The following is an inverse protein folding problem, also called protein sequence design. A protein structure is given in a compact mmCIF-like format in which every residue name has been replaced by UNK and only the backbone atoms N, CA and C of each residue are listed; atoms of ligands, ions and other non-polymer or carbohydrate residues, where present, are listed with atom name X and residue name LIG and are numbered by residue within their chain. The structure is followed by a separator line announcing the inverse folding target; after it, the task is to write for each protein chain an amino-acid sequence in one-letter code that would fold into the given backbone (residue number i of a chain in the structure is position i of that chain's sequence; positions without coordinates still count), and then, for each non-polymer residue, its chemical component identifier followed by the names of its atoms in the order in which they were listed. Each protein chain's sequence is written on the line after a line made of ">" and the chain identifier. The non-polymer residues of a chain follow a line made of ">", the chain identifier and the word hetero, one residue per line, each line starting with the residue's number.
data_IF_907304731957
#
_entry.id   IF_907304731957
#
_cell.length_a   1.000
_cell.length_b   1.000
_cell.length_c   1.000
_cell.angle_alpha   90.00
_cell.angle_beta   90.00
_cell.angle_gamma   90.00
#
_symmetry.space_group_name_H-M   'P 1'
#
loop_
_entity.id
_entity.type
_entity.pdbx_description
1 polymer ?
#
# COMPACT_ATOMS: atom_id res chain seq x y z
N UNK A 1 7.31 -8.50 25.95
CA UNK A 1 7.40 -7.75 25.04
C UNK A 1 9.25 -7.25 25.28
N UNK A 2 10.37 -7.64 24.74
CA UNK A 2 11.48 -7.00 25.40
C UNK A 2 11.92 -6.23 23.90
N UNK A 3 12.28 -4.68 24.08
CA UNK A 3 13.01 -3.87 23.52
C UNK A 3 14.17 -3.94 23.66
N UNK A 4 15.05 -4.69 22.54
CA UNK A 4 16.15 -4.74 22.80
C UNK A 4 16.95 -3.31 23.10
N UNK A 5 18.50 -3.47 24.08
CA UNK A 5 18.98 -2.43 25.19
C UNK A 5 19.53 -1.34 23.76
N UNK A 6 19.51 -0.44 23.51
CA UNK A 6 19.85 0.75 22.48
C UNK A 6 21.29 0.98 23.07
N UNK A 7 22.35 0.81 22.53
CA UNK A 7 23.88 1.47 22.84
C UNK A 7 24.37 2.30 22.02
N UNK A 8 24.50 3.92 22.39
CA UNK A 8 24.82 4.61 21.36
C UNK A 8 26.05 4.84 21.78
N UNK A 9 27.21 4.59 20.73
CA UNK A 9 28.55 4.90 20.50
C UNK A 9 28.85 6.19 20.36
N UNK A 10 29.15 6.78 20.72
CA UNK A 10 29.55 8.17 20.07
C UNK A 10 30.42 8.23 18.97
N UNK A 11 30.05 9.25 18.05
CA UNK A 11 30.85 8.71 16.42
C UNK A 11 30.79 8.01 15.68
N UNK A 12 29.52 7.02 16.35
CA UNK A 12 29.40 5.70 15.29
C UNK A 12 27.83 5.17 15.57
N UNK A 13 27.67 4.69 13.74
CA UNK A 13 26.16 4.47 14.19
C UNK A 13 26.74 2.67 14.54
N UNK A 14 25.65 2.62 15.13
CA UNK A 14 25.72 0.96 15.51
C UNK A 14 24.27 0.37 14.57
N UNK A 15 24.18 -1.19 14.19
CA UNK A 15 23.20 -1.46 13.74
C UNK A 15 22.83 -2.90 14.51
N UNK A 16 22.39 -3.75 14.97
CA UNK A 16 22.00 -4.82 15.41
C UNK A 16 21.39 -5.91 14.42
N UNK A 17 22.75 -6.36 13.35
CA UNK A 17 21.74 -7.31 12.42
C UNK A 17 20.77 -8.34 13.00
N UNK A 18 20.75 -8.60 14.49
CA UNK A 18 19.83 -9.74 14.84
C UNK A 18 18.39 -9.13 14.97
N UNK A 19 18.16 -7.81 14.81
CA UNK A 19 16.87 -6.98 15.45
C UNK A 19 16.70 -6.05 14.13
N UNK A 20 17.23 -5.70 13.30
CA UNK A 20 17.22 -5.01 11.82
C UNK A 20 16.42 -4.93 10.88
N UNK A 21 14.82 -5.57 10.69
CA UNK A 21 14.42 -5.81 9.49
C UNK A 21 14.30 -5.07 8.22
N UNK A 22 14.73 -3.90 8.44
CA UNK A 22 15.03 -3.36 7.20
C UNK A 22 16.42 -3.58 6.63
N UNK A 23 17.72 -3.98 7.53
CA UNK A 23 18.44 -4.57 7.44
C UNK A 23 18.42 -6.00 6.14
N UNK A 24 17.65 -7.36 7.17
CA UNK A 24 17.52 -8.21 6.84
C UNK A 24 16.82 -8.34 5.64
N UNK A 25 15.85 -7.31 4.97
CA UNK A 25 15.25 -7.18 3.91
C UNK A 25 16.12 -6.44 3.06
N UNK A 26 16.67 -5.62 2.78
CA UNK A 26 17.18 -4.97 1.69
C UNK A 26 18.32 -4.17 2.43
N UNK A 27 19.38 -4.72 2.82
CA UNK A 27 20.89 -4.63 3.33
C UNK A 27 21.06 -3.06 3.65
N UNK A 28 22.75 -2.87 3.66
CA UNK A 28 22.84 -1.79 3.69
C UNK A 28 22.68 -0.89 2.80
N UNK A 29 22.84 -1.44 1.17
CA UNK A 29 22.38 -0.19 0.20
C UNK A 29 21.05 0.40 0.36
N UNK A 30 20.05 -0.51 0.53
CA UNK A 30 18.56 -0.14 0.65
C UNK A 30 18.55 0.84 2.16
N UNK A 31 19.23 0.06 3.01
CA UNK A 31 19.44 1.49 4.18
C UNK A 31 19.92 2.85 3.71
N UNK A 32 21.35 2.52 2.67
CA UNK A 32 21.72 4.14 2.27
C UNK A 32 20.44 5.00 1.45
N UNK A 33 19.63 4.42 0.79
CA UNK A 33 18.74 5.21 0.00
C UNK A 33 17.95 5.73 0.90
N UNK A 34 16.97 5.06 2.09
CA UNK A 34 16.21 5.06 3.53
C UNK A 34 17.03 6.30 4.11
N UNK A 35 17.94 6.77 4.06
CA UNK A 35 18.43 7.21 4.58
C UNK A 35 18.15 8.85 3.91
N UNK A 36 18.89 8.73 2.66
CA UNK A 36 19.10 9.79 1.51
C UNK A 36 17.28 10.38 1.19
N UNK A 37 16.50 9.80 1.59
CA UNK A 37 15.31 9.94 1.35
C UNK A 37 14.47 10.48 2.66
N UNK A 38 15.09 9.70 3.86
CA UNK A 38 14.54 10.52 5.49
C UNK A 38 14.91 11.53 5.78
N UNK A 39 16.52 11.53 5.68
CA UNK A 39 17.61 12.82 5.96
C UNK A 39 17.85 12.29 7.80
N UNK A 40 17.22 10.87 8.05
CA UNK A 40 17.41 10.23 9.46
C UNK A 40 19.37 9.62 9.28
N UNK A 41 19.80 9.33 9.98
CA UNK A 41 20.97 8.86 9.98
C UNK A 41 20.85 7.41 10.08
N UNK A 42 21.79 6.51 10.01
CA UNK A 42 21.99 4.83 9.62
C UNK A 42 21.36 4.14 10.37
N UNK A 43 20.38 5.16 11.88
CA UNK A 43 19.36 4.52 12.70
C UNK A 43 18.09 4.38 11.88
N UNK A 44 17.72 4.52 10.48
CA UNK A 44 16.92 3.99 9.99
C UNK A 44 16.56 2.30 9.72
N UNK A 45 18.41 1.59 10.14
CA UNK A 45 17.78 0.11 10.84
C UNK A 45 16.71 0.07 11.62
N UNK A 46 16.79 0.88 12.68
CA UNK A 46 16.17 0.72 13.85
C UNK A 46 14.69 0.90 14.21
N UNK A 47 14.28 1.70 12.90
CA UNK A 47 12.95 2.65 12.74
C UNK A 47 11.98 1.51 12.35
N UNK A 48 11.01 1.25 12.82
CA UNK A 48 9.56 1.08 12.19
C UNK A 48 9.36 1.76 10.94
N UNK A 49 8.46 1.17 10.14
CA UNK A 49 8.51 1.00 8.69
C UNK A 49 7.70 2.58 8.68
N UNK A 50 6.49 2.63 9.72
CA UNK A 50 5.79 3.72 10.15
C UNK A 50 6.31 5.37 10.30
N UNK A 51 7.58 4.59 10.98
CA UNK A 51 8.76 5.99 11.21
C UNK A 51 9.55 6.48 10.33
N UNK A 52 9.78 5.24 9.19
CA UNK A 52 10.50 5.81 8.09
C UNK A 52 10.08 6.77 7.07
N UNK A 53 8.37 6.34 6.91
CA UNK A 53 7.48 6.87 5.78
C UNK A 53 7.03 8.11 6.53
N UNK A 54 7.00 8.33 8.33
CA UNK A 54 6.47 9.31 8.63
C UNK A 54 7.83 10.35 8.37
N UNK A 55 9.00 10.24 8.40
CA UNK A 55 9.97 10.71 8.38
C UNK A 55 9.99 10.84 6.32
N UNK A 56 10.06 10.64 5.71
CA UNK A 56 10.02 11.06 4.20
C UNK A 56 8.40 11.91 4.14
N UNK A 57 7.34 12.17 4.71
CA UNK A 57 6.80 12.57 4.94
C UNK A 57 6.55 14.28 5.57
N UNK A 58 7.31 14.34 6.53
CA UNK A 58 8.49 15.39 7.36
C UNK A 58 8.72 16.16 6.41
N UNK A 59 9.86 15.48 5.44
CA UNK A 59 10.25 15.95 4.70
C UNK A 59 10.24 16.55 3.57
N UNK A 60 9.09 15.97 2.84
CA UNK A 60 7.93 16.19 1.72
C UNK A 60 7.33 17.93 2.43
N UNK A 61 6.76 17.74 3.47
CA UNK A 61 6.00 18.75 4.34
C UNK A 61 6.90 19.89 4.18
N UNK A 62 8.32 19.67 4.78
CA UNK A 62 9.19 20.98 5.11
C UNK A 62 9.72 21.44 3.39
N UNK A 63 9.96 20.79 2.56
CA UNK A 63 10.29 21.64 1.20
C UNK A 63 9.34 22.03 0.10
N UNK A 64 8.09 21.35 0.87
CA UNK A 64 6.73 22.05 0.24
C UNK A 64 6.12 23.60 0.94
N UNK A 65 6.52 23.81 2.29
CA UNK A 65 6.11 24.92 3.10
C UNK A 65 4.84 24.13 3.52
N UNK A 66 4.38 23.00 3.84
CA UNK A 66 3.03 22.47 4.52
C UNK A 66 3.73 22.04 5.98
N UNK A 67 2.51 22.93 6.36
CA UNK A 67 2.61 22.43 7.69
C UNK A 67 2.57 21.32 8.51
N UNK A 68 3.59 20.39 9.50
CA UNK A 68 2.97 18.78 10.18
C UNK A 68 2.01 19.20 11.17
N UNK A 69 1.52 18.21 10.69
CA UNK A 69 0.47 17.99 12.48
C UNK A 69 0.81 18.15 13.50
N UNK A 70 0.78 18.72 14.78
CA UNK A 70 1.65 18.69 15.68
C UNK A 70 0.82 17.29 16.79
N UNK A 71 -0.18 17.20 15.98
CA UNK A 71 -1.16 15.90 17.44
C UNK A 71 -1.55 15.15 15.94
N UNK A 72 -1.12 13.83 16.10
CA UNK A 72 -1.30 12.42 15.45
C UNK A 72 -2.69 11.44 15.24
N UNK A 73 -3.36 12.49 16.37
CA UNK A 73 -4.68 12.03 16.22
C UNK A 73 -5.68 13.13 15.96
N UNK A 74 -6.33 12.63 15.10
CA UNK A 74 -7.24 12.94 14.43
C UNK A 74 -8.74 12.23 14.88
N UNK A 75 -10.04 12.86 15.60
CA UNK A 75 -11.11 12.02 15.06
C UNK A 75 -11.86 11.68 14.48
N UNK A 76 -12.05 10.89 14.39
CA UNK A 76 -13.51 10.43 12.59
C UNK A 76 -14.41 11.34 12.41
N UNK A 77 -14.81 11.94 11.51
CA UNK A 77 -16.19 12.72 11.79
C UNK A 77 -17.36 11.64 11.86
N UNK A 78 -18.19 12.55 13.01
CA UNK A 78 -19.70 11.95 13.04
C UNK A 78 -20.42 11.32 12.00
N UNK A 79 -20.42 10.02 11.85
CA UNK A 79 -21.06 9.22 10.64
C UNK A 79 -22.35 8.40 11.48
N UNK A 80 -23.42 8.34 10.29
CA UNK A 80 -24.54 7.41 10.50
C UNK A 80 -23.73 5.85 10.75
N UNK A 81 -24.59 4.96 11.62
CA UNK A 81 -24.01 3.50 12.24
C UNK A 81 -24.38 2.64 10.96
N UNK A 82 -24.66 2.96 9.90
CA UNK A 82 -25.21 2.26 8.82
C UNK A 82 -23.61 2.67 8.04
N UNK A 83 -23.30 3.79 7.64
CA UNK A 83 -22.16 3.84 7.04
C UNK A 83 -20.51 3.55 7.73
N UNK A 84 -20.52 3.52 9.25
CA UNK A 84 -19.61 2.47 9.87
C UNK A 84 -19.43 1.21 9.96
N UNK A 85 -20.57 0.70 9.48
CA UNK A 85 -20.52 -0.77 9.16
C UNK A 85 -19.79 -1.20 7.47
N UNK A 86 -20.32 -0.22 6.63
CA UNK A 86 -19.88 -0.41 5.46
C UNK A 86 -18.27 0.25 5.56
N UNK A 87 -18.44 1.00 6.39
CA UNK A 87 -16.29 1.54 6.23
C UNK A 87 -15.70 0.29 7.20
N UNK A 88 -15.80 -0.29 7.77
CA UNK A 88 -15.62 -1.62 8.80
C UNK A 88 -15.17 -2.85 8.15
N UNK A 89 -15.74 -2.84 6.49
CA UNK A 89 -15.71 -3.70 5.93
C UNK A 89 -14.49 -4.05 5.50
N UNK A 90 -13.37 -5.26 5.39
CA UNK A 90 -11.69 -5.00 4.65
C UNK A 90 -12.04 -5.13 3.12
N UNK A 91 -11.11 -5.90 2.82
CA UNK A 91 -10.42 -5.74 1.82
C UNK A 91 -11.42 -6.80 0.95
N UNK A 92 -11.43 -7.57 -0.34
CA UNK A 92 -12.39 -8.59 -1.07
C UNK A 92 -11.25 -9.90 -0.78
N UNK A 93 -12.46 -10.68 -0.65
CA UNK A 93 -12.21 -12.16 -0.49
C UNK A 93 -13.21 -13.00 -1.17
N UNK A 94 -12.86 -13.61 -1.94
CA UNK A 94 -13.69 -14.99 -2.68
C UNK A 94 -13.74 -16.28 -2.04
N UNK A 95 -14.97 -17.07 -2.25
CA UNK A 95 -14.88 -18.62 -1.96
C UNK A 95 -14.33 -19.41 -2.56
N UNK A 96 -13.34 -20.00 -2.02
CA UNK A 96 -11.88 -20.95 -2.72
C UNK A 96 -12.68 -21.89 -3.55
N UNK A 97 -12.29 -22.54 -4.66
CA UNK A 97 -12.31 -24.06 -5.41
C UNK A 97 -11.23 -24.50 -5.83
N UNK A 98 -10.42 -25.83 -5.49
CA UNK A 98 -9.40 -26.02 -6.17
C UNK A 98 -9.31 -26.80 -7.81
N UNK A 99 -7.61 -26.57 -8.21
CA UNK A 99 -7.24 -27.26 -9.19
C UNK A 99 -6.83 -26.11 -10.57
N UNK A 100 -5.53 -26.31 -10.67
CA UNK A 100 -4.68 -25.34 -11.82
C UNK A 100 -4.66 -23.96 -12.05
N UNK A 101 -3.71 -23.23 -11.17
CA UNK A 101 -4.32 -22.44 -10.92
C UNK A 101 -3.21 -20.67 -11.47
N UNK A 102 -3.84 -20.03 -12.13
CA UNK A 102 -2.22 -18.78 -12.09
C UNK A 102 -3.28 -17.54 -11.02
N UNK A 103 -2.02 -17.21 -10.63
CA UNK A 103 -1.98 -16.04 -9.04
C UNK A 103 -1.70 -14.93 -10.29
N UNK A 104 -2.28 -13.89 -9.85
CA UNK A 104 -2.29 -12.37 -10.82
C UNK A 104 -2.74 -11.40 -10.02
N UNK A 105 -1.28 -11.05 -9.55
CA UNK A 105 -1.10 -9.77 -8.18
C UNK A 105 -1.28 -8.67 -8.92
N UNK A 106 -1.94 -7.37 -8.09
CA UNK A 106 -1.84 -6.03 -8.34
C UNK A 106 -0.92 -5.71 -8.07
N UNK A 107 0.33 -4.98 -8.66
CA UNK A 107 1.17 -4.40 -8.40
C UNK A 107 1.56 -3.18 -7.57
N UNK A 108 1.51 -3.27 -6.18
CA UNK A 108 1.23 -2.31 -4.75
C UNK A 108 -0.07 -1.44 -5.43
N UNK A 109 -1.12 -2.44 -4.89
CA UNK A 109 -2.28 -2.30 -5.73
C UNK A 109 -3.06 -0.92 -4.68
N UNK A 110 -2.88 -0.42 -3.32
CA UNK A 110 -2.83 0.09 -1.94
C UNK A 110 -2.16 1.50 -2.48
N UNK A 111 -0.74 1.14 -2.93
CA UNK A 111 -0.25 2.83 -3.23
C UNK A 111 -0.76 3.55 -4.34
N UNK A 112 -0.72 2.50 -5.42
CA UNK A 112 -1.49 2.97 -6.47
C UNK A 112 -2.76 3.63 -6.49
N UNK A 113 -3.93 3.11 -5.59
CA UNK A 113 -5.19 3.48 -5.26
C UNK A 113 -5.02 4.69 -4.81
N UNK A 114 -4.16 4.94 -4.01
CA UNK A 114 -4.37 6.20 -3.50
C UNK A 114 -3.71 7.31 -4.04
N UNK A 115 -2.76 7.08 -5.46
CA UNK A 115 -2.15 8.63 -6.03
C UNK A 115 -3.24 8.14 -6.97
N UNK A 116 -3.41 7.14 -7.72
CA UNK A 116 -4.46 7.02 -8.73
C UNK A 116 -5.96 7.58 -8.53
N UNK A 117 -6.25 7.92 -7.34
CA UNK A 117 -7.93 7.88 -7.12
C UNK A 117 -7.61 9.76 -5.91
N UNK A 118 -6.22 10.06 -6.14
CA UNK A 118 -6.18 11.51 -5.24
C UNK A 118 -6.50 11.36 -3.83
N UNK A 119 -6.18 10.33 -2.99
CA UNK A 119 -6.68 9.68 -1.63
C UNK A 119 -5.63 10.39 -0.83
N UNK A 120 -5.70 11.57 0.20
CA UNK A 120 -4.78 11.92 1.14
C UNK A 120 -6.33 12.50 2.10
N UNK A 121 -5.23 13.11 3.81
CA UNK A 121 -6.33 13.75 4.73
C UNK A 121 -7.38 14.68 4.07
N UNK A 122 -6.96 16.04 3.51
CA UNK A 122 -6.93 17.42 2.89
C UNK A 122 -8.56 16.94 1.39
N UNK A 123 -8.08 15.82 0.95
CA UNK A 123 -8.53 15.75 -0.52
C UNK A 123 -9.87 14.87 -0.12
N UNK A 124 -9.92 14.27 0.84
CA UNK A 124 -11.14 13.62 1.19
C UNK A 124 -12.18 14.29 2.03
N UNK A 125 -13.63 13.95 1.71
CA UNK A 125 -14.44 15.10 2.41
C UNK A 125 -14.14 16.74 1.74
N UNK A 126 -13.14 17.42 1.44
CA UNK A 126 -13.23 18.73 1.20
C UNK A 126 -14.26 19.29 1.07
N UNK A 127 -14.52 20.92 1.85
CA UNK A 127 -15.08 21.86 1.48
C UNK A 127 -15.69 22.23 0.01
N UNK A 128 -15.17 21.69 -0.69
CA UNK A 128 -15.15 22.71 -2.31
C UNK A 128 -15.38 21.93 -3.42
N UNK A 129 -15.73 20.63 -3.01
CA UNK A 129 -16.14 19.69 -4.08
C UNK A 129 -17.80 18.98 -3.72
N UNK A 130 -18.51 18.82 -4.53
CA UNK A 130 -20.00 18.03 -3.97
C UNK A 130 -20.01 17.06 -5.31
N UNK A 131 -19.18 15.83 -4.52
CA UNK A 131 -19.13 14.41 -5.36
C UNK A 131 -18.91 13.20 -4.75
N UNK A 132 -19.42 12.15 -5.17
CA UNK A 132 -19.14 10.91 -4.33
C UNK A 132 -18.75 9.77 -5.27
N UNK A 133 -17.21 9.80 -5.23
CA UNK A 133 -16.78 9.12 -5.95
C UNK A 133 -15.96 8.24 -4.91
N UNK A 134 -15.87 7.96 -3.76
CA UNK A 134 -15.83 6.84 -2.84
C UNK A 134 -16.56 5.96 -2.87
N UNK A 135 -16.60 4.83 -3.44
CA UNK A 135 -17.75 3.82 -3.61
C UNK A 135 -18.06 3.58 -2.23
N UNK A 136 -19.71 2.91 -2.64
CA UNK A 136 -20.32 2.31 -0.77
C UNK A 136 -20.47 3.18 0.10
N UNK A 137 -19.32 4.13 0.03
CA UNK A 137 -19.54 5.76 1.44
C UNK A 137 -19.78 7.01 1.24
N UNK A 138 -19.73 6.96 -0.29
CA UNK A 138 -20.32 8.71 -0.34
C UNK A 138 -19.56 9.50 -0.53
N UNK A 139 -18.13 9.34 0.08
CA UNK A 139 -17.47 10.16 0.58
C UNK A 139 -16.90 10.98 -1.05
N UNK A 140 -16.42 12.49 -0.68
CA UNK A 140 -16.40 13.37 -1.69
C UNK A 140 -14.58 13.44 -1.90
N UNK A 141 -13.97 13.34 -3.14
CA UNK A 141 -12.78 13.42 -3.52
C UNK A 141 -12.23 14.97 -4.15
N UNK A 142 -11.48 15.62 -3.66
CA UNK A 142 -11.06 16.95 -4.26
C UNK A 142 -10.11 16.96 -5.76
N UNK A 143 -11.68 17.61 -6.83
CA UNK A 143 -10.95 17.19 -8.24
C UNK A 143 -10.10 18.60 -8.21
N UNK A 144 -9.64 19.55 -7.78
CA UNK A 144 -9.16 20.78 -7.57
C UNK A 144 -7.49 21.04 -7.31
N UNK A 145 -7.01 20.10 -6.53
CA UNK A 145 -5.58 19.73 -6.13
C UNK A 145 -5.42 18.86 -5.90
N UNK A 146 -3.80 17.97 -5.99
CA UNK A 146 -3.42 17.06 -5.55
C UNK A 146 -3.10 16.91 -4.46
N UNK A 147 -3.26 15.89 -3.69
CA UNK A 147 -2.86 15.78 -1.76
C UNK A 147 -1.43 15.16 -2.26
N UNK A 148 -1.14 15.71 -1.04
CA UNK A 148 -0.21 15.47 -0.04
C UNK A 148 0.56 13.89 -0.21
N UNK A 149 -0.51 13.65 0.16
CA UNK A 149 -0.01 11.57 0.06
C UNK A 149 0.24 11.17 -1.25
N UNK A 150 -0.78 11.70 -2.10
CA UNK A 150 -0.27 11.11 -3.73
C UNK A 150 0.91 11.66 -4.32
N UNK A 151 1.68 12.73 -3.93
CA UNK A 151 2.67 13.91 -3.84
C UNK A 151 3.94 13.21 -3.17
N UNK A 152 3.89 12.49 -2.39
CA UNK A 152 4.45 11.49 -1.69
C UNK A 152 4.93 10.34 -1.85
N UNK A 153 3.57 9.32 -2.43
CA UNK A 153 4.15 8.51 -2.53
C UNK A 153 4.25 7.93 -3.95
N UNK A 154 3.58 8.75 -5.08
CA UNK A 154 3.99 8.81 -6.60
C UNK A 154 5.44 8.88 -6.84
N UNK A 155 6.29 9.68 -6.38
CA UNK A 155 8.04 9.55 -6.61
C UNK A 155 8.20 8.08 -5.97
N UNK A 156 8.14 7.34 -5.18
CA UNK A 156 7.98 6.28 -4.13
C UNK A 156 7.98 5.11 -5.32
N UNK A 157 6.69 4.79 -5.78
CA UNK A 157 6.63 3.93 -6.64
C UNK A 157 7.00 4.01 -7.93
N UNK A 158 7.27 5.16 -8.64
CA UNK A 158 7.61 5.77 -9.76
C UNK A 158 9.69 5.09 -9.51
N UNK A 159 10.49 5.81 -8.56
CA UNK A 159 11.89 5.14 -8.48
C UNK A 159 11.80 3.68 -8.14
N UNK A 160 10.86 3.36 -7.07
CA UNK A 160 10.48 1.58 -7.07
C UNK A 160 10.55 0.73 -8.91
N UNK A 161 9.57 1.39 -9.41
CA UNK A 161 9.50 0.75 -11.13
C UNK A 161 10.57 1.02 -11.74
N UNK A 162 11.61 2.13 -11.24
CA UNK A 162 12.65 2.22 -12.48
C UNK A 162 14.25 1.72 -11.54
N UNK A 163 14.04 1.22 -10.26
CA UNK A 163 14.44 0.22 -9.87
C UNK A 163 14.87 -1.28 -10.33
N UNK A 164 13.59 -1.74 -10.64
CA UNK A 164 13.24 -3.09 -10.95
C UNK A 164 13.68 -3.36 -12.05
N UNK A 165 13.74 -2.18 -13.12
CA UNK A 165 14.26 -2.36 -14.54
C UNK A 165 15.57 -2.26 -14.22
N UNK A 166 17.10 -2.02 -13.52
CA UNK A 166 18.41 -2.29 -13.68
C UNK A 166 18.46 -3.14 -12.78
N UNK A 167 19.49 -3.89 -13.45
CA UNK A 167 19.82 -5.23 -12.95
C UNK A 167 21.35 -4.67 -12.99
N UNK A 168 21.23 -3.80 -10.92
CA UNK A 168 22.38 -3.96 -10.02
C UNK A 168 22.16 -4.03 -8.99
N UNK A 169 22.88 -4.34 -8.21
CA UNK A 169 22.61 -4.71 -6.35
C UNK A 169 22.37 -3.51 -5.84
N UNK A 170 22.43 -2.53 -6.26
CA UNK A 170 22.26 -1.10 -5.45
C UNK A 170 20.54 -0.88 -5.87
N UNK A 171 20.36 -1.14 -6.72
CA UNK A 171 18.85 -0.85 -7.66
C UNK A 171 17.97 -2.29 -6.85
N UNK A 172 18.55 -3.30 -6.76
CA UNK A 172 17.77 -4.12 -6.15
C UNK A 172 17.72 -4.25 -5.06
N UNK A 173 18.44 -3.77 -3.75
CA UNK A 173 18.20 -3.39 -2.63
C UNK A 173 17.32 -1.99 -2.13
N UNK A 174 17.42 -0.80 -3.32
CA UNK A 174 16.76 0.18 -3.25
C UNK A 174 15.04 0.18 -3.50
N UNK A 175 14.65 -1.23 -4.37
CA UNK A 175 13.62 -1.54 -4.75
C UNK A 175 12.79 -2.11 -3.07
N UNK A 176 13.97 -3.44 -2.93
CA UNK A 176 13.74 -3.40 -1.78
C UNK A 176 13.19 -3.04 -0.57
N UNK A 177 13.72 -2.16 -0.13
CA UNK A 177 13.68 -1.18 0.59
C UNK A 177 12.43 -0.01 0.23
N UNK A 178 11.99 -0.07 -0.66
CA UNK A 178 10.99 1.18 -1.03
C UNK A 178 9.74 0.28 -1.07
N UNK A 179 9.90 -1.43 -1.24
CA UNK A 179 8.74 -1.99 -1.12
C UNK A 179 7.92 -2.27 0.22
N UNK A 180 8.87 -2.01 1.26
CA UNK A 180 8.36 -2.00 2.43
C UNK A 180 7.66 -0.77 2.69
N UNK A 181 8.31 0.51 2.33
CA UNK A 181 7.36 1.66 2.92
C UNK A 181 5.91 1.29 1.74
N UNK A 182 6.17 1.11 0.88
CA UNK A 182 4.61 1.22 0.03
C UNK A 182 3.92 0.28 0.82
N UNK A 183 4.34 -0.61 1.00
CA UNK A 183 3.34 -1.80 1.99
C UNK A 183 2.60 -1.72 3.18
N UNK A 184 3.55 -0.66 3.78
CA UNK A 184 3.00 -0.07 5.05
C UNK A 184 2.06 0.61 4.97
N UNK A 185 2.17 1.82 3.96
CA UNK A 185 1.54 3.25 3.63
C UNK A 185 -0.11 2.76 4.11
N UNK A 186 -0.50 2.24 3.37
CA UNK A 186 -2.06 1.36 3.65
C UNK A 186 -2.61 1.50 5.13
N UNK A 187 -1.59 0.70 5.87
CA UNK A 187 -2.02 0.30 7.55
C UNK A 187 -1.48 1.62 8.48
N UNK A 188 -1.03 2.67 7.73
CA UNK A 188 -0.40 3.68 7.84
C UNK A 188 -1.69 4.35 8.02
N UNK A 189 -2.44 4.60 7.33
CA UNK A 189 -3.36 5.46 7.28
C UNK A 189 -4.39 5.20 8.04
N UNK A 190 -4.36 4.08 8.75
CA UNK A 190 -5.35 3.96 9.92
C UNK A 190 -5.31 3.62 11.05
N UNK A 191 -3.62 3.96 11.27
CA UNK A 191 -2.86 3.85 12.87
C UNK A 191 -2.94 5.27 13.56
N UNK A 192 -3.43 5.24 14.88
CA UNK A 192 -3.77 6.29 15.84
C UNK A 192 -2.57 6.92 15.77
N UNK A 193 -1.72 6.76 15.18
CA UNK A 193 -0.33 7.83 16.03
C UNK A 193 0.53 7.80 14.19
N UNK A 194 -0.08 7.67 13.39
CA UNK A 194 0.51 8.59 11.68
C UNK A 194 -0.02 9.98 12.12
N UNK A 195 0.86 10.56 11.66
CA UNK A 195 0.94 11.99 11.56
C UNK A 195 0.34 12.39 10.29
N UNK A 196 0.05 11.65 8.92
CA UNK A 196 -0.99 12.06 8.03
C UNK A 196 -1.70 11.10 7.69
N UNK A 197 -2.00 10.69 8.40
CA UNK A 197 -3.16 9.10 8.58
C UNK A 197 -4.24 10.32 8.83
N UNK A 198 -5.61 9.24 7.80
CA UNK A 198 -6.95 9.24 8.01
C UNK A 198 -7.47 8.06 8.02
N UNK A 199 -8.17 8.06 9.15
CA UNK A 199 -9.31 6.59 9.07
C UNK A 199 -10.55 6.70 7.78
N UNK A 200 -10.92 7.95 7.15
CA UNK A 200 -11.61 8.02 5.95
C UNK A 200 -10.46 7.25 4.80
N UNK A 201 -9.04 7.58 4.96
CA UNK A 201 -8.80 7.41 4.06
C UNK A 201 -8.18 5.94 3.78
N UNK A 202 -8.05 5.52 4.78
CA UNK A 202 -8.18 3.88 5.09
C UNK A 202 -9.37 2.92 4.69
N UNK A 203 -10.57 3.99 4.78
CA UNK A 203 -12.06 3.22 4.70
C UNK A 203 -11.87 3.35 3.18
N UNK A 204 -11.77 4.50 2.65
CA UNK A 204 -11.64 4.70 0.82
C UNK A 204 -11.09 3.66 0.04
N UNK A 205 -9.30 3.72 1.11
CA UNK A 205 -8.82 2.90 -0.21
C UNK A 205 -9.63 1.17 -0.06
N UNK A 206 -9.75 0.79 1.09
CA UNK A 206 -11.09 -0.39 1.29
C UNK A 206 -12.01 -0.63 0.02
N UNK A 207 -12.53 0.61 0.32
CA UNK A 207 -13.80 0.60 -1.16
C UNK A 207 -13.59 0.30 -2.33
N UNK A 208 -12.35 1.47 -2.89
CA UNK A 208 -12.09 1.18 -4.16
C UNK A 208 -11.37 -0.29 -4.27
N UNK A 209 -10.62 -0.92 -3.53
CA UNK A 209 -9.77 -2.11 -3.24
C UNK A 209 -11.22 -3.29 -3.82
N UNK A 210 -12.00 -3.11 -2.99
CA UNK A 210 -13.13 -4.11 -3.46
C UNK A 210 -14.30 -3.82 -5.01
N UNK A 211 -14.13 -2.49 -5.27
CA UNK A 211 -14.16 -2.27 -6.42
C UNK A 211 -13.26 -2.43 -7.65
N UNK A 212 -11.90 -2.31 -7.58
CA UNK A 212 -11.01 -2.75 -8.45
C UNK A 212 -11.32 -4.22 -8.71
N UNK A 213 -11.11 -5.16 -7.61
CA UNK A 213 -11.39 -6.69 -7.47
C UNK A 213 -12.65 -7.08 -7.77
N UNK A 214 -13.73 -6.84 -7.64
CA UNK A 214 -15.26 -7.09 -8.32
C UNK A 214 -15.36 -6.52 -9.93
N UNK A 215 -14.40 -6.05 -10.57
CA UNK A 215 -14.17 -5.06 -11.94
C UNK A 215 -13.26 -6.23 -12.68
N UNK A 216 -11.93 -6.43 -11.97
CA UNK A 216 -11.13 -7.51 -12.69
C UNK A 216 -11.53 -8.82 -12.55
N UNK A 217 -12.39 -8.98 -11.24
CA UNK A 217 -12.92 -10.73 -11.44
C UNK A 217 -13.80 -10.52 -12.82
N UNK A 218 -14.89 -9.75 -12.61
CA UNK A 218 -15.98 -10.03 -14.28
C UNK A 218 -15.73 -9.21 -15.43
N UNK A 219 -14.03 -9.05 -15.76
CA UNK A 219 -13.12 -8.73 -16.44
C UNK A 219 -12.80 -10.25 -17.31
N UNK A 220 -12.19 -10.80 -16.18
CA UNK A 220 -11.36 -11.90 -16.12
C UNK A 220 -12.26 -13.02 -16.62
N UNK A 221 -13.96 -13.19 -15.89
CA UNK A 221 -15.39 -14.26 -16.21
C UNK A 221 -15.19 -13.79 -17.57
N UNK A 222 -15.22 -12.46 -18.43
CA UNK A 222 -15.60 -12.41 -19.63
C UNK A 222 -14.70 -12.95 -20.64
N UNK A 223 -13.58 -12.77 -20.29
CA UNK A 223 -12.00 -13.42 -20.64
C UNK A 223 -12.31 -14.93 -20.99
N UNK A 224 -12.88 -15.61 -20.01
CA UNK A 224 -13.10 -17.42 -19.56
C UNK A 224 -12.17 -17.61 -19.13
N UNK A 225 -12.25 -16.98 -18.17
CA UNK A 225 -11.31 -17.43 -16.77
C UNK A 225 -12.47 -17.62 -15.46
N UNK A 226 -12.22 -19.60 -15.11
CA UNK A 226 -13.09 -18.87 -13.57
C UNK A 226 -11.90 -18.74 -12.25
N UNK A 227 -12.82 -17.97 -11.88
CA UNK A 227 -12.05 -17.54 -10.73
C UNK A 227 -12.17 -18.71 -9.78
N UNK A 228 -11.39 -18.86 -8.76
CA UNK A 228 -10.88 -19.51 -7.86
C UNK A 228 -10.56 -18.89 -6.63
N UNK A 229 -10.38 -17.80 -6.78
CA UNK A 229 -10.06 -17.44 -5.08
C UNK A 229 -9.87 -16.18 -5.41
N UNK A 230 -9.39 -14.97 -4.36
CA UNK A 230 -8.61 -13.48 -4.58
C UNK A 230 -9.16 -13.69 -3.18
N UNK A 231 -7.84 -12.75 -2.45
CA UNK A 231 -7.72 -11.97 -1.53
C UNK A 231 -6.69 -10.95 -1.37
N UNK A 232 -7.62 -9.64 -0.93
CA UNK A 232 -6.72 -8.03 -1.07
C UNK A 232 -6.39 -7.64 -2.71
N UNK A 233 -5.33 -8.06 -3.16
CA UNK A 233 -4.41 -7.50 -4.31
C UNK A 233 -4.23 -8.65 -5.06
N UNK A 234 -4.75 -10.02 -4.74
CA UNK A 234 -4.31 -10.91 -5.81
C UNK A 234 -5.81 -11.91 -6.40
N UNK A 235 -5.93 -12.56 -7.49
CA UNK A 235 -6.75 -13.19 -7.54
C UNK A 235 -6.15 -14.69 -8.14
N UNK A 236 -6.93 -15.92 -7.93
CA UNK A 236 -6.44 -16.74 -8.37
C UNK A 236 -7.72 -17.16 -9.37
N UNK A 237 -6.82 -17.73 -10.66
CA UNK A 237 -7.90 -18.42 -11.71
C UNK A 237 -7.53 -19.69 -12.31
N UNK A 238 -8.14 -20.11 -13.44
CA UNK A 238 -8.17 -21.20 -14.06
C UNK A 238 -8.23 -20.62 -15.67
N UNK A 239 -7.17 -20.42 -16.54
CA UNK A 239 -7.82 -19.84 -17.74
C UNK A 239 -6.22 -20.25 -18.78
N UNK A 240 -6.95 -19.59 -20.04
CA UNK A 240 -5.39 -19.44 -20.97
C UNK A 240 -5.50 -18.00 -21.27
N UNK A 241 -4.22 -17.50 -22.06
CA UNK A 241 -3.72 -16.25 -22.34
C UNK A 241 -3.86 -15.49 -21.08
N UNK A 242 -3.09 -15.89 -20.08
CA UNK A 242 -3.17 -14.95 -18.83
C UNK A 242 -2.49 -13.83 -19.04
N UNK A 243 -1.46 -13.57 -19.67
CA UNK A 243 -0.73 -12.54 -20.10
C UNK A 243 -1.70 -11.32 -20.60
N UNK A 244 -2.30 -11.71 -21.65
CA UNK A 244 -3.69 -11.19 -22.33
C UNK A 244 -4.34 -10.49 -21.45
N UNK A 245 -4.66 -11.39 -20.86
CA UNK A 245 -6.15 -11.09 -20.11
C UNK A 245 -5.13 -9.54 -18.72
N UNK A 246 -3.95 -9.85 -18.01
CA UNK A 246 -3.56 -9.64 -17.47
C UNK A 246 -3.00 -8.05 -18.06
N UNK A 247 -3.22 -7.87 -19.04
CA UNK A 247 -2.93 -6.42 -20.08
C UNK A 247 -4.02 -5.96 -20.40
N UNK A 248 -5.32 -6.30 -20.27
CA UNK A 248 -6.27 -5.89 -20.61
C UNK A 248 -7.06 -5.05 -19.41
N UNK A 249 -7.31 -6.26 -18.19
CA UNK A 249 -7.23 -5.58 -16.12
C UNK A 249 -6.63 -4.88 -16.47
N UNK A 250 -5.19 -5.14 -16.64
CA UNK A 250 -4.00 -3.64 -16.31
C UNK A 250 -4.71 -2.36 -17.06
N UNK A 251 -4.59 -2.47 -17.93
CA UNK A 251 -4.93 -1.10 -19.18
C UNK A 251 -6.97 -0.36 -18.77
N UNK A 252 -7.54 -1.46 -17.95
CA UNK A 252 -8.74 -0.75 -17.81
C UNK A 252 -8.82 -0.08 -16.27
N UNK A 253 -8.19 -1.05 -15.32
CA UNK A 253 -7.92 -0.53 -14.36
C UNK A 253 -7.14 0.76 -13.98
N UNK A 254 -5.81 0.83 -15.08
CA UNK A 254 -4.67 1.78 -14.78
C UNK A 254 -3.95 1.03 -13.36
N UNK A 255 -3.87 0.17 -13.07
CA UNK A 255 -2.67 -0.40 -12.18
C UNK A 255 -2.32 -1.90 -12.74
N UNK A 256 -1.21 -1.79 -12.97
CA UNK A 256 -0.71 -3.43 -13.37
C UNK A 256 -1.15 -4.50 -12.63
N UNK A 257 -1.67 -5.25 -13.33
CA UNK A 257 -2.01 -6.64 -12.76
C UNK A 257 -0.75 -7.76 -13.71
N UNK A 258 0.12 -8.40 -13.02
CA UNK A 258 1.34 -9.25 -12.89
C UNK A 258 0.67 -10.65 -13.05
N UNK A 259 1.04 -11.75 -13.60
CA UNK A 259 0.93 -12.88 -13.62
C UNK A 259 2.16 -13.43 -12.53
N UNK A 260 1.91 -13.63 -11.20
CA UNK A 260 3.70 -14.30 -10.08
C UNK A 260 3.64 -15.28 -10.36
N UNK A 261 2.47 -16.45 -10.11
CA UNK A 261 2.93 -17.56 -10.29
C UNK A 261 1.93 -18.84 -10.62
N UNK A 262 2.26 -19.59 -11.30
CA UNK A 262 1.64 -21.14 -11.52
C UNK A 262 1.69 -22.33 -10.39
N UNK A 263 0.38 -22.52 -10.49
CA UNK A 263 0.17 -23.62 -9.28
C UNK A 263 -0.45 -24.69 -10.02
N UNK A 264 -0.12 -26.03 -9.86
CA UNK A 264 -0.45 -27.05 -10.37
C UNK A 264 -1.97 -27.28 -9.39
N UNK A 265 -1.88 -27.49 -7.88
CA UNK A 265 -2.71 -27.20 -7.18
C UNK A 265 -2.80 -26.30 -6.48
N UNK A 266 -3.92 -25.70 -5.52
CA UNK A 266 -3.72 -24.95 -4.61
C UNK A 266 -5.05 -25.12 -3.39
N UNK A 267 -4.70 -25.05 -2.55
CA UNK A 267 -5.88 -25.62 -1.35
C UNK A 267 -5.58 -23.97 -0.29
N UNK A 268 -6.83 -23.03 -0.16
CA UNK A 268 -7.47 -22.36 0.99
C UNK A 268 -7.61 -22.41 2.14
N UNK A 269 -7.10 -22.80 3.08
CA UNK A 269 -7.72 -23.13 4.47
C UNK A 269 -7.70 -22.04 5.36
N UNK A 270 -8.96 -22.35 6.26
CA UNK A 270 -9.49 -20.96 7.15
C UNK A 270 -8.08 -21.18 7.41
N UNK A 271 -8.35 -19.59 8.37
CA UNK A 271 -7.20 -18.13 9.07
C UNK A 271 -7.06 -19.44 10.42
N UNK A 272 -6.34 -19.56 11.05
CA UNK A 272 -5.60 -19.89 12.19
C UNK A 272 -7.00 -18.91 13.36
N UNK A 273 -7.54 -19.91 14.23
CA UNK A 273 -8.81 -19.44 15.07
C UNK A 273 -9.97 -18.50 14.43
N UNK A 274 -10.04 -18.65 13.47
CA UNK A 274 -11.68 -18.58 12.96
C UNK A 274 -12.08 -19.31 13.88
N UNK A 275 -13.28 -18.98 14.48
CA UNK A 275 -14.47 -19.71 15.38
C UNK A 275 -15.41 -18.79 14.81
#
# INVERSE_FOLDING_TARGET
>A
MHSPSRYSVFGRAVIDESSSFMLSEAGMKGLYNLVSRTWKPLEVAWASIGNILTAIEIRQAYSNNILTPWKNWQPETPKKASTMRKADRGGFIFNPRPDHVHEMDFASLFPNIMVNKNISPETINCDCCDNSKVPELGYSICEKQTGFIPHTLGPIIHDRSNYKQKDTEYSEKASAALKWILVSCFGYMGHAHAAYGAIECHQAIQAFDRKIMVEAKEMLEEEGFEIKHGIIDSIWASGENVEEACQKVSEEIGIELEHEHHFDWIAFVPRKNSE
#
